data_IF_401317547246
#
_entry.id   IF_401317547246
#
_cell.length_a   1.000
_cell.length_b   1.000
_cell.length_c   1.000
_cell.angle_alpha   90.00
_cell.angle_beta   90.00
_cell.angle_gamma   90.00
#
_symmetry.space_group_name_H-M   'P 1'
#
loop_
_entity.id
_entity.type
_entity.pdbx_description
1 polymer ?
2 polymer ?
3 non-polymer ?
4 water ?
#
# COMPACT_ATOMS: atom_id res chain seq x y z
N UNK A 4 -0.79 16.37 26.47
CA UNK A 4 -2.16 15.90 26.27
C UNK A 4 -3.14 17.06 26.31
N UNK A 5 -3.98 17.17 25.29
CA UNK A 5 -3.99 16.22 24.18
C UNK A 5 -3.72 16.92 22.85
N UNK A 6 -3.94 16.20 21.75
CA UNK A 6 -3.77 16.77 20.42
C UNK A 6 -5.08 16.69 19.67
N UNK A 7 -5.15 17.40 18.53
CA UNK A 7 -6.37 17.42 17.73
C UNK A 7 -6.69 16.05 17.16
N UNK A 8 -5.67 15.27 16.86
CA UNK A 8 -5.84 13.94 16.31
C UNK A 8 -6.39 12.96 17.32
N UNK A 9 -5.93 13.09 18.57
CA UNK A 9 -6.42 12.27 19.66
C UNK A 9 -7.89 12.59 19.95
N UNK A 10 -8.24 13.87 19.94
CA UNK A 10 -9.62 14.29 20.12
C UNK A 10 -10.48 13.77 18.98
N UNK A 11 -9.88 13.70 17.79
CA UNK A 11 -10.57 13.21 16.61
C UNK A 11 -10.85 11.71 16.73
N UNK A 12 -9.85 10.97 17.21
CA UNK A 12 -9.98 9.52 17.40
C UNK A 12 -10.98 9.19 18.49
N UNK A 13 -11.09 10.06 19.49
CA UNK A 13 -11.95 9.82 20.64
C UNK A 13 -13.33 10.44 20.48
N UNK A 14 -13.54 11.15 19.37
CA UNK A 14 -14.81 11.82 19.12
C UNK A 14 -15.75 11.00 18.27
N UNK A 15 -16.54 11.69 17.44
CA UNK A 15 -17.48 11.04 16.53
C UNK A 15 -16.74 10.20 15.50
N UNK A 16 -17.12 8.92 15.35
CA UNK A 16 -16.50 8.02 14.38
C UNK A 16 -16.68 8.50 12.93
N UNK A 17 -17.86 9.00 12.60
CA UNK A 17 -18.12 9.51 11.25
C UNK A 17 -17.25 10.71 10.94
N UNK A 18 -17.07 11.58 11.95
CA UNK A 18 -16.23 12.76 11.80
C UNK A 18 -14.75 12.36 11.73
N UNK A 19 -14.41 11.29 12.44
CA UNK A 19 -13.03 10.81 12.46
C UNK A 19 -12.63 10.20 11.12
N UNK A 20 -13.51 9.39 10.54
CA UNK A 20 -13.26 8.74 9.27
C UNK A 20 -13.02 9.76 8.15
N UNK A 21 -13.86 10.78 8.09
CA UNK A 21 -13.76 11.80 7.05
C UNK A 21 -12.49 12.64 7.18
N UNK A 22 -12.21 13.13 8.38
CA UNK A 22 -11.07 14.01 8.59
C UNK A 22 -9.72 13.29 8.54
N UNK A 23 -9.74 11.96 8.59
CA UNK A 23 -8.51 11.18 8.54
C UNK A 23 -8.24 10.60 7.16
N UNK A 24 -9.30 10.14 6.50
CA UNK A 24 -9.15 9.49 5.20
C UNK A 24 -8.79 10.48 4.09
N UNK A 25 -9.39 11.67 4.15
CA UNK A 25 -9.13 12.70 3.14
C UNK A 25 -7.65 13.10 3.01
N UNK A 26 -6.95 13.36 4.14
CA UNK A 26 -5.52 13.63 4.00
C UNK A 26 -4.75 12.42 3.46
N UNK A 27 -5.21 11.22 3.78
CA UNK A 27 -4.55 10.00 3.34
C UNK A 27 -4.73 9.75 1.85
N UNK A 28 -5.94 10.01 1.36
CA UNK A 28 -6.23 9.84 -0.07
C UNK A 28 -5.42 10.83 -0.91
N UNK A 29 -5.18 12.02 -0.36
CA UNK A 29 -4.40 13.04 -1.05
C UNK A 29 -2.92 12.65 -1.09
N UNK A 30 -2.41 12.21 0.05
CA UNK A 30 -1.02 11.80 0.16
C UNK A 30 -0.69 10.65 -0.78
N UNK A 31 -1.60 9.70 -0.91
CA UNK A 31 -1.40 8.55 -1.78
C UNK A 31 -1.56 8.92 -3.25
N UNK A 32 -2.38 9.93 -3.53
CA UNK A 32 -2.61 10.37 -4.90
C UNK A 32 -1.36 11.07 -5.46
N UNK A 33 -0.70 11.87 -4.63
CA UNK A 33 0.53 12.52 -5.02
C UNK A 33 1.62 11.50 -5.28
N UNK A 34 1.60 10.43 -4.48
CA UNK A 34 2.55 9.33 -4.66
C UNK A 34 2.29 8.63 -6.00
N UNK A 35 1.02 8.45 -6.34
CA UNK A 35 0.64 7.87 -7.62
C UNK A 35 1.06 8.79 -8.75
N UNK A 36 0.91 10.09 -8.54
CA UNK A 36 1.31 11.10 -9.53
C UNK A 36 2.80 11.01 -9.83
N UNK A 37 3.60 10.65 -8.82
CA UNK A 37 5.03 10.47 -9.03
C UNK A 37 5.31 9.28 -9.95
N UNK A 38 4.65 8.15 -9.69
CA UNK A 38 4.82 6.96 -10.50
C UNK A 38 4.45 7.18 -11.96
N UNK A 39 3.41 7.96 -12.19
CA UNK A 39 2.98 8.29 -13.54
C UNK A 39 4.03 9.16 -14.23
N UNK A 40 4.61 10.08 -13.48
CA UNK A 40 5.64 10.97 -14.02
C UNK A 40 6.94 10.23 -14.27
N UNK A 41 7.38 9.45 -13.29
CA UNK A 41 8.61 8.68 -13.41
C UNK A 41 8.51 7.64 -14.53
N UNK A 42 7.30 7.16 -14.78
CA UNK A 42 7.06 6.19 -15.84
C UNK A 42 7.23 6.80 -17.21
N UNK A 43 7.20 8.13 -17.28
CA UNK A 43 7.37 8.84 -18.54
C UNK A 43 8.85 9.13 -18.84
N UNK A 44 9.56 9.63 -17.84
CA UNK A 44 10.98 9.96 -18.00
C UNK A 44 11.80 8.72 -18.34
N UNK A 45 11.55 7.64 -17.61
CA UNK A 45 12.31 6.40 -17.78
C UNK A 45 12.00 5.73 -19.13
N UNK A 46 10.75 5.85 -19.57
CA UNK A 46 10.30 5.23 -20.82
C UNK A 46 11.08 5.75 -22.03
N UNK A 47 11.62 6.95 -21.92
CA UNK A 47 12.38 7.55 -23.01
C UNK A 47 13.87 7.43 -22.83
N UNK A 48 14.30 6.41 -22.08
CA UNK A 48 15.72 6.19 -21.82
C UNK A 48 16.25 4.99 -22.60
N UNK A 49 15.35 4.13 -23.06
CA UNK A 49 15.74 2.95 -23.82
C UNK A 49 15.31 1.65 -23.17
N UNK A 50 15.46 0.54 -23.90
CA UNK A 50 15.07 -0.79 -23.40
C UNK A 50 15.99 -1.31 -22.30
N UNK A 51 17.23 -0.82 -22.28
CA UNK A 51 18.20 -1.25 -21.29
C UNK A 51 17.89 -0.67 -19.91
N UNK A 52 17.28 0.51 -19.90
CA UNK A 52 16.92 1.17 -18.65
C UNK A 52 15.66 0.58 -18.03
N UNK A 53 14.70 0.24 -18.88
CA UNK A 53 13.46 -0.39 -18.42
C UNK A 53 13.72 -1.79 -17.90
N UNK A 54 14.69 -2.47 -18.51
CA UNK A 54 15.04 -3.83 -18.10
C UNK A 54 15.74 -3.82 -16.75
N UNK A 55 16.43 -2.73 -16.44
CA UNK A 55 17.14 -2.60 -15.17
C UNK A 55 16.16 -2.36 -14.03
N UNK A 56 15.11 -1.60 -14.31
CA UNK A 56 14.08 -1.31 -13.31
C UNK A 56 13.28 -2.57 -12.99
N UNK A 57 12.97 -3.34 -14.03
CA UNK A 57 12.18 -4.55 -13.88
C UNK A 57 12.87 -5.63 -13.05
N UNK A 58 14.20 -5.61 -13.02
CA UNK A 58 14.96 -6.60 -12.27
C UNK A 58 14.90 -6.34 -10.77
N UNK A 59 14.90 -5.07 -10.38
CA UNK A 59 14.90 -4.70 -8.97
C UNK A 59 13.49 -4.42 -8.46
N UNK A 60 12.56 -4.27 -9.37
CA UNK A 60 11.17 -3.97 -9.01
C UNK A 60 10.52 -4.97 -8.02
N UNK A 61 10.69 -6.28 -8.22
CA UNK A 61 10.13 -7.21 -7.23
C UNK A 61 10.79 -7.04 -5.87
N UNK A 62 12.09 -6.72 -5.87
CA UNK A 62 12.82 -6.49 -4.64
C UNK A 62 12.34 -5.21 -3.98
N UNK A 63 12.06 -4.20 -4.81
CA UNK A 63 11.58 -2.91 -4.33
C UNK A 63 10.25 -3.07 -3.63
N UNK A 64 9.33 -3.80 -4.25
CA UNK A 64 8.02 -4.07 -3.67
C UNK A 64 8.14 -4.87 -2.38
N UNK A 65 9.18 -5.70 -2.29
CA UNK A 65 9.45 -6.47 -1.10
C UNK A 65 9.83 -5.58 0.07
N UNK A 66 10.66 -4.58 -0.20
CA UNK A 66 11.07 -3.62 0.81
C UNK A 66 9.88 -2.79 1.27
N UNK A 67 9.05 -2.38 0.30
CA UNK A 67 7.87 -1.57 0.59
C UNK A 67 6.84 -2.36 1.40
N UNK A 68 6.65 -3.62 1.05
CA UNK A 68 5.72 -4.49 1.76
C UNK A 68 6.11 -4.65 3.23
N UNK A 69 7.41 -4.75 3.49
CA UNK A 69 7.91 -4.88 4.85
C UNK A 69 7.83 -3.56 5.61
N UNK A 70 8.09 -2.46 4.90
CA UNK A 70 8.04 -1.13 5.51
C UNK A 70 6.61 -0.72 5.85
N UNK A 71 5.70 -0.91 4.90
CA UNK A 71 4.31 -0.55 5.09
C UNK A 71 3.64 -1.45 6.12
N UNK A 72 4.08 -2.70 6.18
CA UNK A 72 3.56 -3.65 7.13
C UNK A 72 3.89 -3.25 8.56
N UNK A 73 5.16 -2.91 8.78
CA UNK A 73 5.60 -2.45 10.10
C UNK A 73 4.90 -1.15 10.47
N UNK A 74 4.59 -0.36 9.44
CA UNK A 74 3.89 0.90 9.64
C UNK A 74 2.46 0.74 10.13
N UNK A 75 1.71 -0.14 9.47
CA UNK A 75 0.31 -0.36 9.84
C UNK A 75 0.18 -1.08 11.17
N UNK A 76 1.14 -1.95 11.48
CA UNK A 76 1.18 -2.62 12.76
C UNK A 76 1.46 -1.63 13.87
N UNK A 77 2.23 -0.60 13.53
CA UNK A 77 2.54 0.47 14.46
C UNK A 77 1.32 1.35 14.71
N UNK A 78 0.70 1.81 13.63
CA UNK A 78 -0.46 2.69 13.72
C UNK A 78 -1.62 2.02 14.44
N UNK A 79 -1.84 0.75 14.16
CA UNK A 79 -2.91 -0.02 14.79
C UNK A 79 -2.68 -0.16 16.30
N UNK A 80 -1.46 -0.52 16.68
CA UNK A 80 -1.13 -0.72 18.08
C UNK A 80 -1.22 0.59 18.88
N UNK A 81 -0.76 1.68 18.29
CA UNK A 81 -0.81 2.99 18.93
C UNK A 81 -2.25 3.46 19.10
N UNK A 82 -3.06 3.26 18.06
CA UNK A 82 -4.47 3.67 18.10
C UNK A 82 -5.25 2.97 19.21
N UNK A 83 -4.98 1.68 19.41
CA UNK A 83 -5.65 0.92 20.45
C UNK A 83 -5.26 1.36 21.86
N UNK A 84 -3.99 1.72 22.04
CA UNK A 84 -3.50 2.20 23.33
C UNK A 84 -4.15 3.54 23.70
N UNK A 85 -4.22 4.44 22.72
CA UNK A 85 -4.80 5.76 22.94
C UNK A 85 -6.29 5.67 23.28
N UNK A 86 -6.99 4.76 22.61
CA UNK A 86 -8.38 4.52 22.90
C UNK A 86 -8.57 3.98 24.30
N UNK A 87 -7.69 3.09 24.72
CA UNK A 87 -7.74 2.51 26.06
C UNK A 87 -7.14 3.45 27.10
N UNK A 88 -6.75 4.65 26.65
CA UNK A 88 -6.10 5.64 27.50
C UNK A 88 -4.85 5.10 28.18
N UNK A 89 -4.13 4.26 27.46
CA UNK A 89 -2.86 3.72 27.92
C UNK A 89 -1.73 4.58 27.34
N UNK A 90 -1.41 5.67 28.03
CA UNK A 90 -0.42 6.62 27.56
C UNK A 90 0.98 6.03 27.51
N UNK A 91 1.38 5.38 28.60
CA UNK A 91 2.69 4.76 28.68
C UNK A 91 2.84 3.64 27.66
N UNK A 92 1.74 2.97 27.37
CA UNK A 92 1.73 1.90 26.38
C UNK A 92 1.93 2.45 24.98
N UNK A 93 1.22 3.53 24.67
CA UNK A 93 1.33 4.17 23.36
C UNK A 93 2.74 4.71 23.13
N UNK A 94 3.32 5.29 24.17
CA UNK A 94 4.69 5.79 24.12
C UNK A 94 5.66 4.64 23.88
N UNK A 95 5.40 3.51 24.52
CA UNK A 95 6.28 2.36 24.44
C UNK A 95 6.24 1.68 23.07
N UNK A 96 5.07 1.67 22.44
CA UNK A 96 4.91 1.10 21.11
C UNK A 96 5.69 1.91 20.08
N UNK A 97 5.63 3.24 20.22
CA UNK A 97 6.32 4.14 19.31
C UNK A 97 7.83 3.93 19.37
N UNK A 98 8.36 3.76 20.57
CA UNK A 98 9.78 3.50 20.75
C UNK A 98 10.16 2.14 20.15
N UNK A 99 9.36 1.13 20.44
CA UNK A 99 9.59 -0.21 19.89
C UNK A 99 9.60 -0.22 18.37
N UNK A 100 8.68 0.54 17.76
CA UNK A 100 8.55 0.59 16.32
C UNK A 100 9.78 1.24 15.66
N UNK A 101 10.33 2.25 16.33
CA UNK A 101 11.50 2.95 15.82
C UNK A 101 12.75 2.06 15.89
N UNK A 102 12.84 1.28 16.97
CA UNK A 102 13.95 0.34 17.12
C UNK A 102 13.84 -0.77 16.07
N UNK A 103 12.60 -1.20 15.80
CA UNK A 103 12.35 -2.21 14.78
C UNK A 103 12.67 -1.69 13.39
N UNK A 104 12.47 -0.39 13.18
CA UNK A 104 12.74 0.23 11.88
C UNK A 104 14.22 0.15 11.56
N UNK A 105 15.06 0.29 12.58
CA UNK A 105 16.50 0.18 12.41
C UNK A 105 16.89 -1.26 12.15
N UNK A 106 16.34 -2.18 12.95
CA UNK A 106 16.63 -3.60 12.82
C UNK A 106 16.18 -4.15 11.46
N UNK A 107 14.96 -3.82 11.06
CA UNK A 107 14.42 -4.30 9.79
C UNK A 107 15.09 -3.64 8.59
N UNK A 108 15.22 -2.31 8.65
CA UNK A 108 15.77 -1.55 7.55
C UNK A 108 17.20 -1.91 7.18
N UNK A 109 18.07 -1.92 8.18
CA UNK A 109 19.48 -2.24 7.95
C UNK A 109 19.67 -3.71 7.54
N UNK A 110 18.85 -4.58 8.10
CA UNK A 110 18.90 -6.01 7.76
C UNK A 110 18.63 -6.22 6.27
N UNK A 111 17.64 -5.50 5.74
CA UNK A 111 17.31 -5.56 4.32
C UNK A 111 18.52 -5.16 3.47
N UNK A 112 19.20 -4.10 3.89
CA UNK A 112 20.38 -3.61 3.19
C UNK A 112 21.51 -4.63 3.16
N UNK A 113 21.88 -5.14 4.33
CA UNK A 113 23.00 -6.07 4.44
C UNK A 113 22.69 -7.46 3.90
N UNK A 114 21.41 -7.76 3.71
CA UNK A 114 21.00 -9.05 3.18
C UNK A 114 20.97 -9.06 1.65
N UNK A 115 20.46 -7.97 1.07
CA UNK A 115 20.25 -7.91 -0.37
C UNK A 115 21.48 -7.45 -1.16
N UNK A 116 22.29 -6.59 -0.55
CA UNK A 116 23.49 -6.09 -1.21
C UNK A 116 24.45 -7.16 -1.74
N UNK A 117 24.80 -8.17 -0.93
CA UNK A 117 25.70 -9.18 -1.50
C UNK A 117 24.96 -10.22 -2.34
N UNK A 118 23.62 -10.22 -2.26
CA UNK A 118 22.82 -11.21 -2.96
C UNK A 118 22.20 -10.66 -4.25
N UNK A 119 22.33 -9.36 -4.46
CA UNK A 119 21.67 -8.70 -5.59
C UNK A 119 22.33 -9.03 -6.94
N UNK A 120 23.56 -9.51 -6.89
CA UNK A 120 24.29 -9.86 -8.11
C UNK A 120 23.80 -11.18 -8.69
N UNK A 121 23.84 -12.23 -7.88
CA UNK A 121 23.42 -13.56 -8.31
C UNK A 121 21.92 -13.62 -8.58
N UNK A 122 21.16 -12.72 -7.94
CA UNK A 122 19.73 -12.66 -8.14
C UNK A 122 19.38 -12.21 -9.56
N UNK A 123 20.05 -11.17 -10.02
CA UNK A 123 19.81 -10.64 -11.36
C UNK A 123 20.32 -11.60 -12.44
N UNK A 124 21.36 -12.36 -12.11
CA UNK A 124 21.91 -13.35 -13.02
C UNK A 124 20.96 -14.54 -13.16
N UNK A 125 20.24 -14.84 -12.09
CA UNK A 125 19.33 -15.99 -12.07
C UNK A 125 18.02 -15.69 -12.79
N UNK A 126 17.71 -14.40 -12.94
CA UNK A 126 16.48 -13.97 -13.60
C UNK A 126 16.64 -13.88 -15.12
N UNK A 127 17.56 -14.67 -15.66
CA UNK A 127 17.81 -14.71 -17.09
C UNK A 127 18.32 -13.38 -17.63
N UNK A 128 19.37 -12.86 -17.02
CA UNK A 128 19.94 -11.58 -17.43
C UNK A 128 21.45 -11.52 -17.25
N UNK A 129 22.15 -11.19 -18.33
CA UNK A 129 23.59 -10.97 -18.27
C UNK A 129 23.87 -9.47 -18.37
N UNK A 130 24.84 -9.01 -17.59
CA UNK A 130 25.12 -7.59 -17.52
C UNK A 130 26.51 -7.18 -17.97
N UNK A 131 26.64 -6.27 -18.93
CA UNK A 131 25.56 -5.60 -19.69
C UNK A 131 24.49 -4.84 -18.89
N UNK A 132 23.23 -5.24 -19.07
CA UNK A 132 22.11 -4.56 -18.44
C UNK A 132 21.95 -4.90 -16.97
N UNK A 133 22.35 -6.11 -16.58
CA UNK A 133 22.27 -6.55 -15.20
C UNK A 133 23.24 -5.77 -14.33
N UNK A 134 24.33 -5.31 -14.94
CA UNK A 134 25.31 -4.49 -14.23
C UNK A 134 24.73 -3.11 -13.95
N UNK A 135 23.86 -2.65 -14.84
CA UNK A 135 23.18 -1.37 -14.67
C UNK A 135 22.09 -1.51 -13.60
N UNK A 136 21.56 -2.72 -13.47
CA UNK A 136 20.53 -3.01 -12.49
C UNK A 136 21.10 -2.99 -11.07
N UNK A 137 22.34 -3.47 -10.93
CA UNK A 137 23.02 -3.48 -9.64
C UNK A 137 23.25 -2.07 -9.12
N UNK A 138 23.77 -1.20 -9.99
CA UNK A 138 24.03 0.18 -9.63
C UNK A 138 22.73 0.90 -9.24
N UNK A 139 21.64 0.53 -9.90
CA UNK A 139 20.33 1.06 -9.57
C UNK A 139 19.85 0.47 -8.25
N UNK A 140 20.22 -0.77 -8.00
CA UNK A 140 19.82 -1.46 -6.78
C UNK A 140 20.57 -0.94 -5.56
N UNK A 141 21.86 -0.68 -5.72
CA UNK A 141 22.70 -0.18 -4.65
C UNK A 141 22.12 1.07 -4.00
N UNK A 142 21.72 2.02 -4.84
CA UNK A 142 21.20 3.31 -4.38
C UNK A 142 19.96 3.14 -3.52
N UNK A 143 19.00 2.36 -4.01
CA UNK A 143 17.74 2.17 -3.30
C UNK A 143 17.91 1.29 -2.06
N UNK A 144 18.78 0.29 -2.15
CA UNK A 144 19.06 -0.58 -1.01
C UNK A 144 19.81 0.18 0.08
N UNK A 145 20.55 1.20 -0.32
CA UNK A 145 21.30 2.03 0.62
C UNK A 145 20.38 2.78 1.57
N UNK A 146 19.17 3.07 1.10
CA UNK A 146 18.20 3.81 1.89
C UNK A 146 17.04 2.96 2.35
N UNK A 147 17.29 1.66 2.48
CA UNK A 147 16.26 0.73 2.94
C UNK A 147 15.79 1.09 4.35
N UNK A 148 16.72 1.48 5.20
CA UNK A 148 16.39 1.95 6.54
C UNK A 148 15.55 3.23 6.48
N UNK A 149 15.93 4.13 5.58
CA UNK A 149 15.21 5.38 5.38
C UNK A 149 13.76 5.11 4.96
N UNK A 150 13.57 4.11 4.11
CA UNK A 150 12.25 3.70 3.69
C UNK A 150 11.40 3.24 4.87
N UNK A 151 11.94 2.28 5.63
CA UNK A 151 11.24 1.71 6.77
C UNK A 151 10.98 2.75 7.85
N UNK A 152 11.96 3.60 8.10
CA UNK A 152 11.83 4.67 9.09
C UNK A 152 10.69 5.63 8.73
N UNK A 153 10.61 6.00 7.46
CA UNK A 153 9.56 6.91 6.99
C UNK A 153 8.16 6.30 7.13
N UNK A 154 8.07 4.99 6.96
CA UNK A 154 6.80 4.28 7.11
C UNK A 154 6.40 4.16 8.57
N UNK A 155 7.38 3.97 9.44
CA UNK A 155 7.13 3.90 10.88
C UNK A 155 6.71 5.24 11.41
N UNK A 156 7.45 6.28 11.03
CA UNK A 156 7.13 7.65 11.43
C UNK A 156 5.75 8.05 10.98
N UNK A 157 5.39 7.67 9.76
CA UNK A 157 4.07 7.93 9.22
C UNK A 157 3.02 7.12 9.97
N UNK A 158 3.41 5.93 10.43
CA UNK A 158 2.52 5.07 11.19
C UNK A 158 2.25 5.62 12.56
N UNK A 159 3.25 6.24 13.18
CA UNK A 159 3.09 6.85 14.48
C UNK A 159 2.12 8.02 14.40
N UNK A 160 2.26 8.83 13.36
CA UNK A 160 1.39 9.98 13.14
C UNK A 160 -0.05 9.54 12.90
N UNK A 161 -0.23 8.52 12.06
CA UNK A 161 -1.55 7.98 11.78
C UNK A 161 -2.16 7.31 13.01
N UNK A 162 -1.29 6.81 13.89
CA UNK A 162 -1.73 6.15 15.10
C UNK A 162 -2.38 7.09 16.08
N UNK A 163 -1.93 8.35 16.09
CA UNK A 163 -2.49 9.34 17.00
C UNK A 163 -3.36 10.37 16.27
N UNK A 164 -3.99 9.93 15.18
CA UNK A 164 -4.94 10.75 14.45
C UNK A 164 -4.34 11.94 13.74
N UNK A 165 -3.03 11.94 13.55
CA UNK A 165 -2.34 13.04 12.89
C UNK A 165 -2.14 12.73 11.41
N UNK A 166 -3.25 12.64 10.66
CA UNK A 166 -3.18 12.37 9.24
C UNK A 166 -2.66 13.57 8.46
N UNK A 167 -2.70 14.75 9.10
CA UNK A 167 -2.23 15.98 8.47
C UNK A 167 -0.73 15.97 8.20
N UNK A 168 0.06 15.78 9.26
CA UNK A 168 1.51 15.70 9.13
C UNK A 168 1.92 14.43 8.37
N UNK A 169 1.11 13.39 8.48
CA UNK A 169 1.33 12.16 7.75
C UNK A 169 1.18 12.42 6.25
N UNK A 170 0.16 13.19 5.90
CA UNK A 170 -0.05 13.61 4.52
C UNK A 170 1.12 14.48 4.05
N UNK A 171 1.50 15.43 4.89
CA UNK A 171 2.60 16.33 4.60
C UNK A 171 3.89 15.58 4.27
N UNK A 172 4.20 14.57 5.07
CA UNK A 172 5.41 13.77 4.86
C UNK A 172 5.38 13.04 3.52
N UNK A 173 4.19 12.58 3.13
CA UNK A 173 4.03 11.91 1.85
C UNK A 173 4.12 12.88 0.68
N UNK A 174 3.51 14.05 0.85
CA UNK A 174 3.50 15.07 -0.19
C UNK A 174 4.90 15.65 -0.42
N UNK A 175 5.62 15.90 0.67
CA UNK A 175 6.98 16.42 0.60
C UNK A 175 7.92 15.45 -0.13
N UNK A 176 7.81 14.17 0.19
CA UNK A 176 8.66 13.16 -0.39
C UNK A 176 8.44 12.94 -1.86
N UNK A 177 7.19 12.62 -2.23
CA UNK A 177 6.84 12.40 -3.62
C UNK A 177 6.97 13.68 -4.45
N UNK A 178 6.65 14.81 -3.84
CA UNK A 178 6.76 16.09 -4.50
C UNK A 178 8.19 16.42 -4.87
N UNK A 179 9.11 16.22 -3.93
CA UNK A 179 10.53 16.46 -4.17
C UNK A 179 11.06 15.49 -5.22
N UNK A 180 10.57 14.25 -5.17
CA UNK A 180 10.98 13.24 -6.14
C UNK A 180 10.52 13.59 -7.55
N UNK A 181 9.36 14.22 -7.65
CA UNK A 181 8.85 14.70 -8.93
C UNK A 181 9.74 15.81 -9.49
N UNK A 182 10.24 16.65 -8.59
CA UNK A 182 11.12 17.76 -8.97
C UNK A 182 12.50 17.28 -9.40
N UNK A 183 13.10 16.41 -8.60
CA UNK A 183 14.46 15.96 -8.84
C UNK A 183 14.57 14.99 -10.02
N UNK A 184 13.46 14.34 -10.36
CA UNK A 184 13.46 13.32 -11.41
C UNK A 184 13.96 13.79 -12.79
N UNK A 185 13.39 14.87 -13.34
CA UNK A 185 13.91 15.29 -14.65
C UNK A 185 15.30 15.90 -14.55
N UNK A 186 15.64 16.45 -13.39
CA UNK A 186 16.94 17.07 -13.17
C UNK A 186 18.05 16.02 -13.14
N UNK A 187 17.85 14.97 -12.34
CA UNK A 187 18.86 13.93 -12.20
C UNK A 187 18.98 13.05 -13.44
N UNK A 188 17.85 12.73 -14.05
CA UNK A 188 17.84 11.84 -15.21
C UNK A 188 18.38 12.51 -16.47
N UNK A 189 17.79 13.63 -16.85
CA UNK A 189 18.14 14.29 -18.12
C UNK A 189 19.12 15.45 -17.99
N UNK A 190 18.81 16.40 -17.11
CA UNK A 190 19.63 17.60 -16.95
C UNK A 190 21.07 17.28 -16.55
N UNK A 191 21.22 16.38 -15.59
CA UNK A 191 22.55 15.98 -15.13
C UNK A 191 23.08 14.79 -15.90
N UNK A 192 22.21 14.13 -16.66
CA UNK A 192 22.60 13.02 -17.50
C UNK A 192 23.03 11.78 -16.75
N UNK A 193 22.38 11.51 -15.62
CA UNK A 193 22.70 10.32 -14.83
C UNK A 193 21.94 9.10 -15.33
N UNK A 194 20.94 9.33 -16.18
CA UNK A 194 20.15 8.24 -16.72
C UNK A 194 19.19 7.65 -15.71
N UNK A 195 18.92 6.35 -15.84
CA UNK A 195 17.95 5.67 -14.98
C UNK A 195 18.43 5.60 -13.52
N UNK A 196 19.74 5.62 -13.33
CA UNK A 196 20.31 5.60 -11.99
C UNK A 196 20.03 6.92 -11.28
N UNK A 197 19.88 7.98 -12.08
CA UNK A 197 19.52 9.29 -11.56
C UNK A 197 18.17 9.28 -10.89
N UNK A 198 17.26 8.46 -11.40
CA UNK A 198 15.93 8.31 -10.82
C UNK A 198 16.03 7.66 -9.44
N UNK A 199 17.03 6.79 -9.27
CA UNK A 199 17.26 6.14 -8.00
C UNK A 199 17.79 7.14 -6.97
N UNK A 200 18.75 7.96 -7.38
CA UNK A 200 19.32 8.99 -6.52
C UNK A 200 18.27 10.05 -6.17
N UNK A 201 17.39 10.34 -7.11
CA UNK A 201 16.31 11.29 -6.88
C UNK A 201 15.36 10.75 -5.81
N UNK A 202 15.06 9.46 -5.90
CA UNK A 202 14.20 8.81 -4.91
C UNK A 202 14.88 8.75 -3.55
N UNK A 203 16.14 8.34 -3.54
CA UNK A 203 16.91 8.24 -2.31
C UNK A 203 17.00 9.57 -1.58
N UNK A 204 17.29 10.64 -2.33
CA UNK A 204 17.42 11.96 -1.76
C UNK A 204 16.09 12.49 -1.23
N UNK A 205 15.01 12.16 -1.94
CA UNK A 205 13.68 12.61 -1.52
C UNK A 205 13.24 11.91 -0.23
N UNK A 206 13.70 10.67 -0.14
CA UNK A 206 13.45 9.84 1.04
C UNK A 206 14.14 10.40 2.27
N UNK A 207 15.39 10.84 2.09
CA UNK A 207 16.24 11.37 3.14
C UNK A 207 15.68 12.68 3.70
N UNK A 208 15.27 13.57 2.80
CA UNK A 208 14.67 14.84 3.20
C UNK A 208 13.40 14.60 4.00
N UNK A 209 12.60 13.63 3.58
CA UNK A 209 11.39 13.24 4.30
C UNK A 209 11.72 12.80 5.72
N UNK A 210 12.79 12.02 5.86
CA UNK A 210 13.24 11.55 7.16
C UNK A 210 13.69 12.70 8.05
N UNK A 211 14.31 13.70 7.45
CA UNK A 211 14.76 14.88 8.19
C UNK A 211 13.57 15.63 8.79
N UNK A 212 12.45 15.64 8.08
CA UNK A 212 11.23 16.25 8.59
C UNK A 212 10.63 15.43 9.72
N UNK A 213 10.54 14.12 9.49
CA UNK A 213 9.97 13.21 10.47
C UNK A 213 10.80 13.17 11.76
N UNK A 214 12.11 13.10 11.62
CA UNK A 214 13.01 13.10 12.77
C UNK A 214 12.92 14.42 13.54
N UNK A 215 12.72 15.51 12.82
CA UNK A 215 12.57 16.83 13.43
C UNK A 215 11.30 16.89 14.28
N UNK A 216 10.22 16.33 13.76
CA UNK A 216 8.95 16.31 14.48
C UNK A 216 9.03 15.40 15.71
N UNK A 217 9.61 14.23 15.52
CA UNK A 217 9.62 13.20 16.55
C UNK A 217 10.68 13.40 17.62
N UNK A 218 11.85 13.90 17.22
CA UNK A 218 13.00 13.95 18.13
C UNK A 218 13.43 15.36 18.52
N UNK A 219 13.19 16.33 17.64
CA UNK A 219 13.61 17.70 17.91
C UNK A 219 12.47 18.54 18.45
N UNK A 220 11.43 18.71 17.65
CA UNK A 220 10.26 19.48 18.05
C UNK A 220 9.51 18.75 19.16
N UNK A 221 9.47 17.42 19.04
CA UNK A 221 8.81 16.55 20.02
C UNK A 221 7.36 16.94 20.28
N UNK A 222 6.71 17.49 19.26
CA UNK A 222 5.30 17.83 19.36
C UNK A 222 4.43 16.73 18.79
N UNK A 223 4.40 15.61 19.51
CA UNK A 223 3.52 14.49 19.18
C UNK A 223 2.85 14.06 20.48
N UNK A 224 1.68 13.45 20.37
CA UNK A 224 0.99 12.97 21.56
C UNK A 224 1.83 11.94 22.31
N UNK A 225 2.44 11.02 21.58
CA UNK A 225 3.30 10.02 22.18
C UNK A 225 4.64 10.64 22.57
N UNK A 226 5.21 10.17 23.67
CA UNK A 226 6.54 10.61 24.09
C UNK A 226 7.58 9.57 23.72
N UNK A 227 8.58 9.99 22.96
CA UNK A 227 9.60 9.07 22.46
C UNK A 227 10.93 9.27 23.17
N UNK A 228 11.36 8.26 23.93
CA UNK A 228 12.60 8.33 24.67
C UNK A 228 13.12 6.95 25.05
N UNK A 229 14.43 6.82 25.20
CA UNK A 229 15.04 5.55 25.59
C UNK A 229 15.35 5.51 27.09
N UNK A 230 14.76 6.45 27.83
CA UNK A 230 14.99 6.53 29.27
C UNK A 230 13.74 6.15 30.06
N UNK A 231 13.78 5.01 30.74
CA UNK A 231 14.96 4.14 30.74
C UNK A 231 14.79 3.00 29.74
N UNK A 232 13.59 2.90 29.17
CA UNK A 232 13.24 1.89 28.18
C UNK A 232 13.23 0.46 28.71
N UNK A 233 12.20 -0.30 28.32
CA UNK A 233 12.09 -1.70 28.70
C UNK A 233 11.51 -2.52 27.56
N UNK A 234 12.23 -3.56 27.14
CA UNK A 234 11.79 -4.44 26.06
C UNK A 234 10.50 -5.18 26.43
N UNK A 235 9.49 -5.09 25.57
CA UNK A 235 8.21 -5.74 25.81
C UNK A 235 7.90 -6.74 24.71
N UNK A 236 7.81 -8.02 25.08
CA UNK A 236 7.50 -9.08 24.14
C UNK A 236 6.05 -9.02 23.69
N UNK A 237 5.20 -8.41 24.52
CA UNK A 237 3.79 -8.30 24.21
C UNK A 237 3.55 -7.23 23.13
N UNK A 238 4.30 -6.14 23.22
CA UNK A 238 4.23 -5.08 22.23
C UNK A 238 4.80 -5.55 20.90
N UNK A 239 5.89 -6.29 20.97
CA UNK A 239 6.51 -6.87 19.77
C UNK A 239 5.55 -7.81 19.07
N UNK A 240 4.88 -8.66 19.83
CA UNK A 240 3.91 -9.60 19.28
C UNK A 240 2.68 -8.89 18.74
N UNK A 241 2.33 -7.76 19.36
CA UNK A 241 1.15 -7.00 18.94
C UNK A 241 1.39 -6.30 17.60
N UNK A 242 2.63 -5.89 17.38
CA UNK A 242 3.00 -5.23 16.12
C UNK A 242 3.13 -6.24 14.99
N UNK A 243 3.79 -7.35 15.27
CA UNK A 243 4.04 -8.38 14.27
C UNK A 243 2.77 -9.14 13.88
N UNK A 244 1.79 -9.18 14.79
CA UNK A 244 0.53 -9.87 14.51
C UNK A 244 -0.26 -9.16 13.41
N UNK A 245 0.00 -7.86 13.26
CA UNK A 245 -0.62 -7.08 12.20
C UNK A 245 0.38 -6.84 11.08
N UNK A 246 1.62 -6.52 11.47
CA UNK A 246 2.67 -6.18 10.51
C UNK A 246 3.06 -7.30 9.58
N UNK A 247 3.34 -8.48 10.13
CA UNK A 247 3.77 -9.62 9.33
C UNK A 247 2.71 -10.11 8.32
N UNK A 248 1.45 -10.30 8.76
CA UNK A 248 0.45 -10.70 7.76
C UNK A 248 0.18 -9.60 6.74
N UNK A 249 0.43 -8.35 7.11
CA UNK A 249 0.28 -7.24 6.19
C UNK A 249 1.28 -7.34 5.05
N UNK A 250 2.50 -7.75 5.38
CA UNK A 250 3.54 -7.94 4.37
C UNK A 250 3.24 -9.15 3.50
N UNK A 251 2.76 -10.21 4.12
CA UNK A 251 2.42 -11.44 3.41
C UNK A 251 1.22 -11.23 2.50
N UNK A 252 0.36 -10.28 2.85
CA UNK A 252 -0.78 -9.92 2.02
C UNK A 252 -0.30 -9.37 0.68
N UNK A 253 0.77 -8.59 0.72
CA UNK A 253 1.36 -8.02 -0.49
C UNK A 253 2.02 -9.10 -1.32
N UNK A 254 2.60 -10.10 -0.65
CA UNK A 254 3.21 -11.23 -1.34
C UNK A 254 2.13 -12.03 -2.06
N UNK A 255 0.97 -12.16 -1.42
CA UNK A 255 -0.15 -12.89 -2.00
C UNK A 255 -0.63 -12.22 -3.28
N UNK A 256 -0.71 -10.89 -3.27
CA UNK A 256 -1.11 -10.13 -4.44
C UNK A 256 -0.08 -10.27 -5.57
N UNK A 257 1.19 -10.19 -5.21
CA UNK A 257 2.27 -10.29 -6.18
C UNK A 257 2.29 -11.66 -6.86
N UNK A 258 2.12 -12.72 -6.07
CA UNK A 258 2.04 -14.06 -6.60
C UNK A 258 0.81 -14.19 -7.49
N UNK A 259 -0.30 -13.65 -7.03
CA UNK A 259 -1.54 -13.66 -7.80
C UNK A 259 -1.40 -12.87 -9.10
N UNK A 260 -0.67 -11.76 -9.03
CA UNK A 260 -0.43 -10.93 -10.19
C UNK A 260 0.39 -11.69 -11.24
N UNK A 261 1.25 -12.58 -10.75
CA UNK A 261 2.08 -13.40 -11.63
C UNK A 261 1.25 -14.43 -12.39
N UNK A 262 0.32 -15.08 -11.68
CA UNK A 262 -0.53 -16.10 -12.28
C UNK A 262 -1.58 -15.49 -13.20
N UNK A 263 -2.07 -14.31 -12.87
CA UNK A 263 -3.03 -13.61 -13.72
C UNK A 263 -2.39 -13.22 -15.04
N UNK A 264 -1.09 -12.90 -14.99
CA UNK A 264 -0.34 -12.60 -16.20
C UNK A 264 -0.19 -13.83 -17.08
N UNK A 265 0.15 -14.96 -16.47
CA UNK A 265 0.34 -16.22 -17.18
C UNK A 265 -0.93 -16.66 -17.91
N UNK A 266 -2.07 -16.45 -17.27
CA UNK A 266 -3.36 -16.75 -17.87
C UNK A 266 -3.61 -15.79 -19.03
N UNK A 267 -3.16 -14.55 -18.86
CA UNK A 267 -3.29 -13.54 -19.90
C UNK A 267 -2.32 -13.79 -21.05
N UNK A 268 -1.27 -14.56 -20.79
CA UNK A 268 -0.31 -14.92 -21.83
C UNK A 268 -0.88 -16.01 -22.73
N UNK A 269 -1.55 -16.98 -22.13
CA UNK A 269 -2.10 -18.12 -22.86
C UNK A 269 -3.32 -17.74 -23.69
N UNK A 270 -4.00 -16.66 -23.30
CA UNK A 270 -5.23 -16.24 -23.98
C UNK A 270 -5.12 -15.87 -25.47
N UNK A 271 -4.21 -14.96 -25.86
CA UNK A 271 -3.28 -14.27 -24.99
C UNK A 271 -2.10 -13.66 -25.73
N UNK A 272 -0.90 -14.16 -25.44
CA UNK A 272 0.31 -13.66 -26.06
C UNK A 272 0.73 -12.33 -25.49
N UNK A 273 1.72 -11.69 -26.13
CA UNK A 273 2.19 -10.38 -25.71
C UNK A 273 1.10 -9.33 -25.87
N UNK A 274 0.20 -9.57 -26.82
CA UNK A 274 -0.96 -8.70 -27.03
C UNK A 274 -1.91 -8.73 -25.84
N UNK A 275 -2.09 -9.91 -25.26
CA UNK A 275 -2.95 -10.08 -24.12
C UNK A 275 -2.36 -9.47 -22.86
N UNK A 276 -1.03 -9.52 -22.75
CA UNK A 276 -0.32 -8.94 -21.61
C UNK A 276 -0.41 -7.42 -21.66
N UNK A 277 -0.21 -6.87 -22.85
CA UNK A 277 -0.24 -5.41 -23.05
C UNK A 277 -1.60 -4.83 -22.69
N UNK A 278 -2.67 -5.53 -23.06
CA UNK A 278 -4.02 -5.08 -22.75
C UNK A 278 -4.31 -5.20 -21.25
N UNK A 279 -3.95 -6.34 -20.66
CA UNK A 279 -4.16 -6.58 -19.24
C UNK A 279 -3.40 -5.58 -18.38
N UNK A 280 -2.13 -5.33 -18.74
CA UNK A 280 -1.30 -4.40 -18.00
C UNK A 280 -1.87 -2.98 -18.03
N UNK A 281 -2.29 -2.55 -19.21
CA UNK A 281 -2.87 -1.21 -19.37
C UNK A 281 -4.21 -1.09 -18.66
N UNK A 282 -5.05 -2.10 -18.80
CA UNK A 282 -6.37 -2.09 -18.18
C UNK A 282 -6.28 -2.15 -16.65
N UNK A 283 -5.33 -2.93 -16.15
CA UNK A 283 -5.15 -3.08 -14.70
C UNK A 283 -4.58 -1.81 -14.09
N UNK A 284 -3.62 -1.19 -14.78
CA UNK A 284 -2.97 0.02 -14.28
C UNK A 284 -3.96 1.17 -14.15
N UNK A 285 -4.88 1.28 -15.12
CA UNK A 285 -5.90 2.33 -15.09
C UNK A 285 -6.94 2.03 -14.01
N UNK A 286 -7.33 0.76 -13.90
CA UNK A 286 -8.33 0.36 -12.93
C UNK A 286 -7.86 0.56 -11.49
N UNK A 287 -6.58 0.28 -11.23
CA UNK A 287 -6.03 0.39 -9.90
C UNK A 287 -5.85 1.84 -9.44
N UNK A 288 -6.09 2.79 -10.34
CA UNK A 288 -6.06 4.20 -9.98
C UNK A 288 -7.21 4.54 -9.03
N UNK A 289 -8.35 3.88 -9.24
CA UNK A 289 -9.51 4.07 -8.40
C UNK A 289 -9.40 3.37 -7.07
N UNK A 290 -8.35 2.55 -6.92
CA UNK A 290 -8.09 1.84 -5.68
C UNK A 290 -7.49 2.77 -4.63
N UNK A 291 -6.75 3.78 -5.10
CA UNK A 291 -6.10 4.76 -4.22
C UNK A 291 -7.01 5.41 -3.16
N UNK A 292 -8.20 5.92 -3.56
CA UNK A 292 -9.07 6.50 -2.53
C UNK A 292 -9.55 5.46 -1.52
N UNK A 293 -9.62 4.20 -1.93
CA UNK A 293 -10.06 3.14 -1.05
C UNK A 293 -8.99 2.82 -0.02
N UNK A 294 -7.72 2.89 -0.45
CA UNK A 294 -6.59 2.62 0.44
C UNK A 294 -6.49 3.67 1.53
N UNK A 295 -6.70 4.93 1.17
CA UNK A 295 -6.66 6.02 2.12
C UNK A 295 -7.76 5.90 3.16
N UNK A 296 -8.91 5.38 2.72
CA UNK A 296 -10.03 5.15 3.61
C UNK A 296 -9.74 3.97 4.55
N UNK A 297 -8.98 3.01 4.04
CA UNK A 297 -8.61 1.83 4.82
C UNK A 297 -7.65 2.19 5.96
N UNK A 298 -6.73 3.09 5.68
CA UNK A 298 -5.78 3.55 6.69
C UNK A 298 -6.50 4.28 7.82
N UNK A 299 -7.52 5.05 7.46
CA UNK A 299 -8.32 5.76 8.46
C UNK A 299 -9.16 4.79 9.27
N UNK A 300 -9.74 3.81 8.60
CA UNK A 300 -10.58 2.80 9.23
C UNK A 300 -9.83 2.06 10.34
N UNK A 301 -8.58 1.68 10.06
CA UNK A 301 -7.75 0.95 11.00
C UNK A 301 -7.54 1.75 12.29
N UNK A 302 -7.24 3.04 12.14
CA UNK A 302 -6.99 3.92 13.28
C UNK A 302 -8.25 4.19 14.12
N UNK A 303 -9.37 4.42 13.44
CA UNK A 303 -10.61 4.77 14.13
C UNK A 303 -11.23 3.55 14.83
N UNK A 304 -11.27 2.42 14.13
CA UNK A 304 -11.78 1.18 14.74
C UNK A 304 -10.85 0.70 15.84
N UNK A 305 -9.56 0.98 15.68
CA UNK A 305 -8.58 0.62 16.68
C UNK A 305 -8.80 1.39 17.98
N UNK A 306 -8.99 2.70 17.85
CA UNK A 306 -9.27 3.54 19.00
C UNK A 306 -10.59 3.15 19.65
N UNK A 307 -11.56 2.79 18.82
CA UNK A 307 -12.87 2.36 19.31
C UNK A 307 -12.76 1.02 20.02
N UNK A 308 -11.88 0.16 19.53
CA UNK A 308 -11.66 -1.15 20.15
C UNK A 308 -10.96 -0.99 21.49
N UNK A 309 -10.07 0.00 21.58
CA UNK A 309 -9.39 0.30 22.83
C UNK A 309 -10.36 0.87 23.85
N UNK A 310 -11.36 1.59 23.36
CA UNK A 310 -12.38 2.18 24.22
C UNK A 310 -13.44 1.14 24.59
N UNK A 311 -13.31 -0.05 24.04
CA UNK A 311 -14.31 -1.12 24.21
C UNK A 311 -15.69 -0.66 23.78
N UNK A 312 -15.73 0.08 22.66
CA UNK A 312 -16.97 0.62 22.14
C UNK A 312 -17.30 0.01 20.78
N UNK A 313 -18.05 -1.10 20.81
CA UNK A 313 -18.38 -1.82 19.59
C UNK A 313 -19.26 -0.99 18.65
N UNK A 314 -20.15 -0.19 19.24
CA UNK A 314 -21.04 0.67 18.47
C UNK A 314 -20.24 1.69 17.65
N UNK A 315 -19.23 2.26 18.29
CA UNK A 315 -18.38 3.25 17.63
C UNK A 315 -17.51 2.58 16.56
N UNK A 316 -17.09 1.35 16.84
CA UNK A 316 -16.28 0.58 15.90
C UNK A 316 -17.11 0.20 14.67
N UNK A 317 -18.32 -0.29 14.91
CA UNK A 317 -19.21 -0.71 13.83
C UNK A 317 -19.61 0.46 12.95
N UNK A 318 -19.89 1.60 13.58
CA UNK A 318 -20.29 2.80 12.86
C UNK A 318 -19.21 3.25 11.89
N UNK A 319 -17.99 3.41 12.40
CA UNK A 319 -16.86 3.85 11.59
C UNK A 319 -16.57 2.88 10.45
N UNK A 320 -16.69 1.59 10.74
CA UNK A 320 -16.44 0.54 9.75
C UNK A 320 -17.47 0.56 8.62
N UNK A 321 -18.75 0.69 8.98
CA UNK A 321 -19.82 0.71 8.00
C UNK A 321 -19.87 2.03 7.23
N UNK A 322 -19.50 3.12 7.92
CA UNK A 322 -19.52 4.44 7.31
C UNK A 322 -18.39 4.58 6.27
N UNK A 323 -17.29 3.90 6.53
CA UNK A 323 -16.15 3.91 5.61
C UNK A 323 -16.50 3.17 4.31
N UNK A 324 -17.23 2.08 4.44
CA UNK A 324 -17.70 1.32 3.28
C UNK A 324 -18.65 2.17 2.44
N UNK A 325 -19.56 2.86 3.12
CA UNK A 325 -20.56 3.70 2.47
C UNK A 325 -19.92 4.78 1.59
N UNK A 326 -18.99 5.52 2.16
CA UNK A 326 -18.31 6.59 1.45
C UNK A 326 -17.49 6.05 0.28
N UNK A 327 -16.69 5.01 0.55
CA UNK A 327 -15.86 4.39 -0.47
C UNK A 327 -16.69 3.80 -1.59
N UNK A 328 -17.88 3.32 -1.25
CA UNK A 328 -18.82 2.78 -2.23
C UNK A 328 -19.30 3.89 -3.17
N UNK A 329 -19.61 5.04 -2.59
CA UNK A 329 -20.09 6.19 -3.36
C UNK A 329 -18.99 6.71 -4.30
N UNK A 330 -17.77 6.78 -3.78
CA UNK A 330 -16.63 7.26 -4.56
C UNK A 330 -16.37 6.35 -5.76
N UNK A 331 -16.37 5.04 -5.54
CA UNK A 331 -16.12 4.09 -6.60
C UNK A 331 -17.21 4.10 -7.67
N UNK A 332 -18.45 4.38 -7.26
CA UNK A 332 -19.55 4.50 -8.21
C UNK A 332 -19.26 5.61 -9.21
N UNK A 333 -18.68 6.71 -8.73
CA UNK A 333 -18.30 7.81 -9.60
C UNK A 333 -17.11 7.43 -10.47
N UNK A 334 -16.18 6.68 -9.88
CA UNK A 334 -14.99 6.24 -10.60
C UNK A 334 -15.33 5.24 -11.70
N UNK A 335 -16.12 4.22 -11.36
CA UNK A 335 -16.52 3.21 -12.32
C UNK A 335 -17.36 3.80 -13.45
N UNK A 336 -18.30 4.68 -13.10
CA UNK A 336 -19.15 5.32 -14.09
C UNK A 336 -18.32 6.20 -15.03
N UNK A 337 -17.30 6.86 -14.49
CA UNK A 337 -16.42 7.69 -15.29
C UNK A 337 -15.62 6.86 -16.28
N UNK A 338 -15.03 5.77 -15.79
CA UNK A 338 -14.19 4.91 -16.61
C UNK A 338 -14.97 4.23 -17.74
N UNK A 339 -16.14 3.69 -17.42
CA UNK A 339 -16.94 2.98 -18.41
C UNK A 339 -17.53 3.91 -19.47
N UNK A 340 -17.92 5.12 -19.05
CA UNK A 340 -18.49 6.10 -19.97
C UNK A 340 -17.44 6.67 -20.91
N UNK A 341 -16.26 6.97 -20.36
CA UNK A 341 -15.21 7.61 -21.14
C UNK A 341 -14.04 6.67 -21.42
N UNK A 342 -14.34 5.38 -21.58
CA UNK A 342 -13.32 4.37 -21.85
C UNK A 342 -12.46 4.63 -23.10
N UNK A 343 -13.08 5.01 -24.24
CA UNK A 343 -12.22 5.31 -25.39
C UNK A 343 -11.31 6.52 -25.15
N UNK A 344 -11.82 7.51 -24.41
CA UNK A 344 -11.04 8.70 -24.11
C UNK A 344 -9.89 8.38 -23.16
N UNK A 345 -10.15 7.53 -22.18
CA UNK A 345 -9.12 7.13 -21.23
C UNK A 345 -8.07 6.25 -21.90
N UNK A 346 -8.52 5.31 -22.72
CA UNK A 346 -7.62 4.43 -23.45
C UNK A 346 -6.71 5.20 -24.39
N UNK A 347 -7.24 6.30 -24.94
CA UNK A 347 -6.50 7.15 -25.86
C UNK A 347 -5.43 7.94 -25.12
N UNK A 348 -5.70 8.28 -23.86
CA UNK A 348 -4.79 9.10 -23.07
C UNK A 348 -3.69 8.27 -22.39
N UNK A 349 -3.80 6.95 -22.52
CA UNK A 349 -2.80 6.06 -21.93
C UNK A 349 -2.09 5.22 -22.98
N UNK A 350 -2.44 5.43 -24.24
CA UNK A 350 -1.81 4.72 -25.35
C UNK A 350 -1.35 5.69 -26.43
N UNK A 358 -3.92 -2.16 -29.88
CA UNK A 358 -4.55 -2.82 -28.75
C UNK A 358 -5.67 -1.97 -28.16
N UNK A 359 -6.06 -0.93 -28.90
CA UNK A 359 -7.08 0.00 -28.44
C UNK A 359 -8.45 -0.67 -28.28
N UNK A 360 -8.81 -1.50 -29.26
CA UNK A 360 -10.11 -2.17 -29.25
C UNK A 360 -10.30 -3.10 -28.06
N UNK A 361 -9.25 -3.83 -27.70
CA UNK A 361 -9.31 -4.76 -26.58
C UNK A 361 -9.25 -4.02 -25.25
N UNK A 362 -8.57 -2.88 -25.23
CA UNK A 362 -8.43 -2.09 -24.01
C UNK A 362 -9.75 -1.43 -23.61
N UNK A 363 -10.49 -0.96 -24.61
CA UNK A 363 -11.79 -0.34 -24.36
C UNK A 363 -12.77 -1.34 -23.75
N UNK A 364 -12.81 -2.54 -24.32
CA UNK A 364 -13.66 -3.61 -23.82
C UNK A 364 -13.25 -4.02 -22.41
N UNK A 365 -11.95 -4.00 -22.16
CA UNK A 365 -11.42 -4.34 -20.85
C UNK A 365 -11.83 -3.31 -19.81
N UNK A 366 -11.78 -2.04 -20.19
CA UNK A 366 -12.19 -0.96 -19.30
C UNK A 366 -13.71 -0.90 -19.15
N UNK A 367 -14.40 -1.63 -20.02
CA UNK A 367 -15.86 -1.68 -20.00
C UNK A 367 -16.35 -2.86 -19.15
N UNK A 368 -15.41 -3.64 -18.64
CA UNK A 368 -15.76 -4.85 -17.90
C UNK A 368 -14.97 -5.01 -16.60
N UNK A 369 -13.66 -4.76 -16.67
CA UNK A 369 -12.78 -4.96 -15.52
C UNK A 369 -13.08 -4.11 -14.28
N UNK A 370 -13.17 -2.77 -14.43
CA UNK A 370 -13.27 -1.95 -13.21
C UNK A 370 -14.59 -2.07 -12.45
N UNK A 371 -15.44 -3.04 -12.82
CA UNK A 371 -16.71 -3.23 -12.13
C UNK A 371 -16.49 -3.68 -10.68
N UNK A 372 -15.42 -4.45 -10.46
CA UNK A 372 -15.15 -5.01 -9.13
C UNK A 372 -14.84 -3.93 -8.08
N UNK A 373 -14.50 -2.73 -8.53
CA UNK A 373 -14.20 -1.63 -7.64
C UNK A 373 -15.41 -1.23 -6.81
N UNK A 374 -16.60 -1.58 -7.31
CA UNK A 374 -17.85 -1.28 -6.63
C UNK A 374 -17.97 -2.04 -5.31
N UNK A 375 -17.71 -3.33 -5.34
CA UNK A 375 -17.87 -4.18 -4.14
C UNK A 375 -16.57 -4.31 -3.34
N UNK A 376 -15.48 -3.77 -3.89
CA UNK A 376 -14.18 -3.79 -3.22
C UNK A 376 -14.17 -3.24 -1.77
N UNK A 377 -14.81 -2.07 -1.54
CA UNK A 377 -14.78 -1.53 -0.17
C UNK A 377 -15.39 -2.45 0.89
N UNK A 378 -16.31 -3.33 0.50
CA UNK A 378 -16.96 -4.22 1.45
C UNK A 378 -15.99 -5.19 2.11
N UNK A 379 -14.99 -5.63 1.36
CA UNK A 379 -14.01 -6.57 1.88
C UNK A 379 -12.74 -5.89 2.36
N UNK A 380 -12.45 -4.71 1.81
CA UNK A 380 -11.23 -4.00 2.14
C UNK A 380 -11.32 -3.27 3.49
N UNK A 381 -12.51 -2.78 3.82
CA UNK A 381 -12.71 -2.10 5.11
C UNK A 381 -12.82 -3.13 6.24
N UNK A 382 -13.29 -4.32 5.90
CA UNK A 382 -13.37 -5.42 6.86
C UNK A 382 -11.96 -5.84 7.24
N UNK A 383 -11.09 -5.92 6.25
CA UNK A 383 -9.69 -6.22 6.47
C UNK A 383 -9.05 -5.09 7.27
N UNK A 384 -9.47 -3.86 6.98
CA UNK A 384 -8.93 -2.68 7.65
C UNK A 384 -9.29 -2.66 9.13
N UNK A 385 -10.49 -3.10 9.46
CA UNK A 385 -10.94 -3.13 10.85
C UNK A 385 -10.41 -4.38 11.56
N UNK A 386 -10.09 -5.41 10.79
CA UNK A 386 -9.44 -6.60 11.33
C UNK A 386 -8.06 -6.23 11.84
N UNK A 387 -7.38 -5.34 11.10
CA UNK A 387 -6.07 -4.87 11.50
C UNK A 387 -6.19 -3.90 12.67
N UNK A 388 -7.30 -3.17 12.72
CA UNK A 388 -7.54 -2.22 13.78
C UNK A 388 -7.71 -2.87 15.13
N UNK A 389 -8.38 -4.03 15.15
CA UNK A 389 -8.59 -4.77 16.39
C UNK A 389 -7.39 -5.67 16.71
N UNK A 390 -6.42 -5.70 15.81
CA UNK A 390 -5.17 -6.42 16.04
C UNK A 390 -5.13 -7.83 15.47
N UNK A 391 -6.14 -8.17 14.68
CA UNK A 391 -6.21 -9.51 14.08
C UNK A 391 -5.83 -9.49 12.61
N UNK A 392 -4.54 -9.37 12.35
CA UNK A 392 -4.02 -9.29 10.99
C UNK A 392 -4.06 -10.58 10.22
N UNK A 393 -4.14 -11.70 10.95
CA UNK A 393 -4.18 -13.02 10.33
C UNK A 393 -5.46 -13.19 9.51
N UNK A 394 -6.56 -12.64 10.04
CA UNK A 394 -7.84 -12.69 9.33
C UNK A 394 -7.77 -11.85 8.06
N UNK A 395 -6.99 -10.76 8.12
CA UNK A 395 -6.79 -9.91 6.97
C UNK A 395 -5.96 -10.62 5.91
N UNK A 396 -5.00 -11.42 6.37
CA UNK A 396 -4.15 -12.19 5.47
C UNK A 396 -4.97 -13.29 4.79
N UNK A 397 -5.75 -14.02 5.58
CA UNK A 397 -6.61 -15.08 5.06
C UNK A 397 -7.60 -14.53 4.04
N UNK A 398 -8.17 -13.37 4.35
CA UNK A 398 -9.12 -12.72 3.46
C UNK A 398 -8.44 -12.27 2.16
N UNK A 399 -7.20 -11.78 2.28
CA UNK A 399 -6.45 -11.34 1.10
C UNK A 399 -6.06 -12.53 0.23
N UNK A 400 -5.59 -13.60 0.85
CA UNK A 400 -5.25 -14.83 0.12
C UNK A 400 -6.47 -15.38 -0.60
N UNK A 401 -7.60 -15.42 0.11
CA UNK A 401 -8.84 -15.92 -0.47
C UNK A 401 -9.30 -15.07 -1.65
N UNK A 402 -9.16 -13.76 -1.52
CA UNK A 402 -9.62 -12.84 -2.55
C UNK A 402 -8.78 -12.89 -3.82
N UNK A 403 -7.46 -12.84 -3.66
CA UNK A 403 -6.58 -12.64 -4.80
C UNK A 403 -6.01 -13.94 -5.39
N UNK A 404 -5.89 -14.98 -4.57
CA UNK A 404 -5.32 -16.25 -5.03
C UNK A 404 -6.38 -17.28 -5.37
N UNK A 405 -7.34 -17.46 -4.48
CA UNK A 405 -8.38 -18.46 -4.67
C UNK A 405 -9.48 -17.99 -5.62
N UNK A 406 -9.91 -16.74 -5.44
CA UNK A 406 -11.00 -16.19 -6.22
C UNK A 406 -10.54 -15.61 -7.57
N UNK A 407 -9.62 -14.66 -7.52
CA UNK A 407 -9.14 -14.01 -8.74
C UNK A 407 -8.48 -14.97 -9.72
N UNK A 408 -7.41 -15.62 -9.28
CA UNK A 408 -6.70 -16.57 -10.11
C UNK A 408 -7.58 -17.77 -10.45
N UNK A 409 -8.39 -18.19 -9.49
CA UNK A 409 -9.28 -19.33 -9.67
C UNK A 409 -10.27 -19.15 -10.80
N UNK A 410 -11.05 -18.06 -10.74
CA UNK A 410 -12.07 -17.80 -11.76
C UNK A 410 -11.49 -17.39 -13.10
N UNK A 411 -10.31 -16.76 -13.07
CA UNK A 411 -9.65 -16.35 -14.31
C UNK A 411 -9.11 -17.56 -15.07
N UNK A 412 -8.69 -18.58 -14.32
CA UNK A 412 -8.16 -19.80 -14.91
C UNK A 412 -9.29 -20.66 -15.49
N UNK A 413 -10.48 -20.55 -14.89
CA UNK A 413 -11.63 -21.32 -15.32
C UNK A 413 -12.22 -20.77 -16.63
N UNK A 414 -12.43 -19.47 -16.69
CA UNK A 414 -13.08 -18.84 -17.83
C UNK A 414 -12.20 -18.81 -19.09
N UNK A 415 -10.96 -19.25 -18.95
CA UNK A 415 -10.04 -19.28 -20.09
C UNK A 415 -9.81 -20.72 -20.58
N UNK A 416 -9.61 -21.63 -19.64
CA UNK A 416 -9.29 -23.01 -19.98
C UNK A 416 -10.54 -23.88 -20.18
N UNK A 417 -11.66 -23.44 -19.61
CA UNK A 417 -12.90 -24.23 -19.66
C UNK A 417 -14.02 -23.61 -20.48
N UNK A 418 -13.89 -22.32 -20.80
CA UNK A 418 -14.93 -21.63 -21.56
C UNK A 418 -14.41 -21.09 -22.89
N UNK A 419 -15.34 -20.68 -23.75
CA UNK A 419 -15.01 -20.17 -25.08
C UNK A 419 -14.37 -18.78 -25.01
N UNK A 420 -14.67 -18.05 -23.95
CA UNK A 420 -14.18 -16.68 -23.78
C UNK A 420 -12.66 -16.62 -23.77
N UNK A 421 -12.11 -15.63 -24.47
CA UNK A 421 -10.68 -15.44 -24.54
C UNK A 421 -10.16 -14.48 -23.48
N UNK A 422 -9.73 -13.30 -23.92
CA UNK A 422 -9.28 -12.26 -23.00
C UNK A 422 -10.42 -11.76 -22.12
N UNK A 423 -11.64 -11.83 -22.65
CA UNK A 423 -12.83 -11.41 -21.90
C UNK A 423 -13.01 -12.27 -20.65
N UNK A 424 -12.64 -13.54 -20.75
CA UNK A 424 -12.73 -14.46 -19.64
C UNK A 424 -11.80 -14.09 -18.50
N UNK A 425 -10.76 -13.34 -18.82
CA UNK A 425 -9.80 -12.90 -17.81
C UNK A 425 -10.40 -11.78 -16.94
N UNK A 426 -10.97 -10.77 -17.59
CA UNK A 426 -11.57 -9.65 -16.87
C UNK A 426 -12.77 -10.12 -16.05
N UNK A 427 -13.63 -10.92 -16.68
CA UNK A 427 -14.83 -11.45 -16.03
C UNK A 427 -14.47 -12.28 -14.80
N UNK A 428 -13.45 -13.11 -14.93
CA UNK A 428 -12.99 -13.95 -13.83
C UNK A 428 -12.51 -13.14 -12.64
N UNK A 429 -11.77 -12.08 -12.90
CA UNK A 429 -11.28 -11.19 -11.85
C UNK A 429 -12.44 -10.47 -11.18
N UNK A 430 -13.40 -10.02 -11.99
CA UNK A 430 -14.57 -9.31 -11.47
C UNK A 430 -15.44 -10.21 -10.61
N UNK A 431 -15.87 -11.34 -11.17
CA UNK A 431 -16.72 -12.28 -10.44
C UNK A 431 -16.01 -12.81 -9.19
N UNK A 432 -14.71 -13.08 -9.31
CA UNK A 432 -13.93 -13.64 -8.23
C UNK A 432 -13.96 -12.84 -6.94
N UNK A 433 -13.44 -11.61 -6.99
CA UNK A 433 -13.34 -10.79 -5.80
C UNK A 433 -14.66 -10.18 -5.33
N UNK A 434 -15.67 -10.20 -6.19
CA UNK A 434 -17.01 -9.80 -5.77
C UNK A 434 -17.58 -10.83 -4.80
N UNK A 435 -17.30 -12.09 -5.06
CA UNK A 435 -17.66 -13.16 -4.15
C UNK A 435 -16.89 -13.00 -2.84
N UNK A 436 -15.62 -12.67 -2.96
CA UNK A 436 -14.76 -12.43 -1.80
C UNK A 436 -15.20 -11.19 -1.03
N UNK A 437 -15.84 -10.27 -1.74
CA UNK A 437 -16.35 -9.04 -1.13
C UNK A 437 -17.55 -9.38 -0.24
N UNK A 438 -18.39 -10.30 -0.70
CA UNK A 438 -19.54 -10.73 0.05
C UNK A 438 -19.10 -11.56 1.26
N UNK A 439 -18.22 -12.52 1.03
CA UNK A 439 -17.70 -13.37 2.08
C UNK A 439 -16.96 -12.57 3.15
N UNK A 440 -16.16 -11.61 2.71
CA UNK A 440 -15.43 -10.75 3.61
C UNK A 440 -16.35 -9.89 4.46
N UNK A 441 -17.37 -9.33 3.82
CA UNK A 441 -18.34 -8.50 4.52
C UNK A 441 -19.12 -9.32 5.55
N UNK A 442 -19.53 -10.53 5.18
CA UNK A 442 -20.25 -11.41 6.08
C UNK A 442 -19.38 -11.81 7.27
N UNK A 443 -18.10 -12.03 7.01
CA UNK A 443 -17.15 -12.38 8.06
C UNK A 443 -17.00 -11.21 9.03
N UNK A 444 -17.07 -10.00 8.49
CA UNK A 444 -16.97 -8.80 9.30
C UNK A 444 -18.15 -8.65 10.26
N UNK A 445 -19.34 -8.98 9.77
CA UNK A 445 -20.54 -8.91 10.59
C UNK A 445 -20.50 -9.95 11.71
N UNK A 446 -19.91 -11.09 11.42
CA UNK A 446 -19.77 -12.16 12.40
C UNK A 446 -18.77 -11.78 13.49
N UNK A 447 -17.70 -11.11 13.09
CA UNK A 447 -16.66 -10.69 14.03
C UNK A 447 -17.20 -9.61 14.98
N UNK A 448 -18.01 -8.72 14.44
CA UNK A 448 -18.60 -7.64 15.23
C UNK A 448 -19.64 -8.19 16.20
N UNK A 449 -20.42 -9.16 15.76
CA UNK A 449 -21.41 -9.80 16.60
C UNK A 449 -20.74 -10.52 17.77
N UNK A 450 -19.54 -11.03 17.53
CA UNK A 450 -18.77 -11.71 18.58
C UNK A 450 -18.21 -10.71 19.58
N UNK A 451 -17.92 -9.50 19.11
CA UNK A 451 -17.40 -8.44 19.97
C UNK A 451 -18.44 -7.98 20.96
N UNK A 452 -19.70 -7.89 20.52
CA UNK A 452 -20.79 -7.46 21.38
C UNK A 452 -21.01 -8.47 22.51
N UNK A 453 -20.89 -9.75 22.19
CA UNK A 453 -21.05 -10.81 23.18
C UNK A 453 -19.85 -10.89 24.11
N UNK A 454 -18.71 -10.40 23.64
CA UNK A 454 -17.48 -10.42 24.42
C UNK A 454 -17.34 -9.15 25.25
N UNK B 3 5.52 4.70 -1.46
CA UNK B 3 6.36 3.91 -0.57
C UNK B 3 5.53 3.41 0.61
N UNK B 4 4.49 4.16 0.94
CA UNK B 4 3.65 3.85 2.09
C UNK B 4 2.53 2.86 1.73
N UNK B 5 2.35 2.64 0.42
CA UNK B 5 1.36 1.69 -0.06
C UNK B 5 1.99 0.75 -1.09
N UNK B 6 2.08 -0.52 -0.73
CA UNK B 6 2.76 -1.52 -1.57
C UNK B 6 1.95 -1.86 -2.82
N UNK B 7 0.64 -1.92 -2.68
CA UNK B 7 -0.23 -2.32 -3.79
C UNK B 7 -0.62 -1.14 -4.66
N UNK B 8 0.22 -0.82 -5.64
CA UNK B 8 -0.09 0.22 -6.62
C UNK B 8 -0.01 -0.18 -8.12
N UNK B 9 1.12 -0.69 -8.63
CA UNK B 9 2.37 -0.91 -7.93
C UNK B 9 3.46 0.04 -8.44
N UNK B 10 4.10 -0.31 -9.55
CA UNK B 10 5.12 0.57 -10.14
C UNK B 10 4.49 1.77 -10.85
N UNK B 11 3.28 1.57 -11.35
CA UNK B 11 2.57 2.63 -12.05
C UNK B 11 1.18 2.87 -11.45
#
# INVERSE_FOLDING_TARGET
MSEKTTKGVQLLRGDPKKAIVRLSIPMMIGMSVQTLYNLADGIWVSGLGPESLAAVGLFFPVFMGIIALAAGLGVGTSSAIARRIGARDKEGADNVAVHSLILSLILGVTITITMLPAIDSLFRSMGAKGEAVELAIEYARVLLAGAFIIVFNNVGNGILRGEGDANRAMLAMVLGSGLNIVLDPIFIYTLGFGVVGAAYATLLSMVVTSLFIAYWLFVKRDTYVDITLRDFSPSREILKDILRVGLPSSLSQLSMSIAMFFLNSVAITAGGENGVAVFTSAWRITMLGIVPILGMAAATTSVTGAAYGERNVEKLETAYLYAIKIAFMIELAVVAFIMLFAPQVAYLFTYSESAQVIKGDLISALRTLPVFLVLTPFGMMTSAMFQGIGEGEKSLILTIFRTLVMQVGFAYIFVHYTTLGLRGVWIGIVIGNMVAAIVGFLWGRMRISALKKTSATGGKR
XXVYSAVCLYV
#
